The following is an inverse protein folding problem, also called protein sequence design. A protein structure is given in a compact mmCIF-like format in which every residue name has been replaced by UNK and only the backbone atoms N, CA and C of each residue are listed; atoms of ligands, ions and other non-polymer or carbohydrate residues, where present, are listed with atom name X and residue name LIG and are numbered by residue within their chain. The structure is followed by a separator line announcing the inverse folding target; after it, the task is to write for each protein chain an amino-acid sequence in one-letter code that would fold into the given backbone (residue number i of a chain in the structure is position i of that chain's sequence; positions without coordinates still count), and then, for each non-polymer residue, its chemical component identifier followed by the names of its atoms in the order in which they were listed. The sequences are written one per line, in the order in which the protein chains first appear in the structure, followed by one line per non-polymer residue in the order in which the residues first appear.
data_IF_411376490789
#
_entry.id   IF_411376490789
#
_cell.length_a   1.000
_cell.length_b   1.000
_cell.length_c   1.000
_cell.angle_alpha   90.00
_cell.angle_beta   90.00
_cell.angle_gamma   90.00
#
_symmetry.space_group_name_H-M   'P 1'
#
loop_
_entity.id
_entity.type
_entity.pdbx_description
1 polymer ?
#
# COMPACT_ATOMS: atom_id res chain seq x y z
N UNK A 1 -5.76 11.89 2.93
CA UNK A 1 -4.54 11.91 3.81
C UNK A 1 -2.63 11.61 3.61
N UNK A 2 -2.98 10.01 3.43
CA UNK A 2 -1.37 9.62 3.25
C UNK A 2 -0.81 9.66 1.55
N UNK A 3 -1.78 9.92 0.78
CA UNK A 3 -1.55 10.10 -0.61
C UNK A 3 -1.30 12.02 -0.79
N UNK A 4 -1.54 12.53 0.06
CA UNK A 4 -1.41 14.30 -0.06
C UNK A 4 0.03 14.49 0.64
N UNK A 5 0.25 13.48 1.73
CA UNK A 5 1.65 13.48 2.84
C UNK A 5 2.58 13.23 1.35
N UNK A 6 2.55 12.15 0.85
CA UNK A 6 3.27 11.30 -0.52
C UNK A 6 3.58 12.75 -1.82
N UNK A 7 2.85 13.14 -1.69
CA UNK A 7 2.88 14.27 -2.87
C UNK A 7 3.15 15.39 -2.15
N UNK A 8 3.35 15.84 -1.25
CA UNK A 8 4.11 16.89 -0.40
C UNK A 8 3.10 18.15 -0.03
N UNK A 9 1.80 17.69 -0.30
CA UNK A 9 0.70 18.61 0.26
C UNK A 9 0.33 18.33 1.68
N UNK A 10 -0.10 19.53 2.33
CA UNK A 10 0.12 19.57 3.74
C UNK A 10 -1.36 19.06 4.06
N UNK A 11 -2.64 19.47 3.25
CA UNK A 11 -3.69 18.75 3.70
C UNK A 11 -4.29 18.58 2.19
N UNK A 12 -5.82 17.80 1.88
CA UNK A 12 -6.36 17.54 0.91
C UNK A 12 -7.75 17.81 1.33
N UNK A 13 -8.47 17.91 0.19
CA UNK A 13 -10.08 18.55 -0.08
C UNK A 13 -10.55 16.68 -0.64
N UNK A 14 -11.50 16.23 0.06
CA UNK A 14 -12.28 15.34 0.10
C UNK A 14 -13.70 15.37 -0.53
N UNK A 15 -14.31 15.20 -1.59
CA UNK A 15 -15.59 15.29 -1.76
C UNK A 15 -16.60 14.45 -0.65
N UNK A 16 -17.40 15.05 0.21
CA UNK A 16 -18.09 14.26 1.41
C UNK A 16 -19.14 15.22 2.06
N UNK A 17 -20.23 14.09 2.31
CA UNK A 17 -21.30 14.99 3.32
C UNK A 17 -20.38 15.15 5.03
N UNK A 18 -21.42 16.26 5.27
CA UNK A 18 -20.91 16.69 6.70
C UNK A 18 -21.47 15.64 7.69
N UNK A 19 -20.12 14.66 8.30
CA UNK A 19 -19.99 14.22 9.11
C UNK A 19 -20.22 15.21 10.50
N UNK A 20 -21.47 15.00 11.66
CA UNK A 20 -21.91 15.61 12.75
C UNK A 20 -20.50 16.27 13.36
N UNK A 21 -19.13 15.56 13.12
CA UNK A 21 -18.48 15.40 14.32
C UNK A 21 -17.34 15.76 13.34
N UNK A 22 -16.76 16.23 12.58
CA UNK A 22 -15.75 17.00 11.49
C UNK A 22 -15.35 18.31 11.48
N UNK A 23 -14.01 18.54 11.91
CA UNK A 23 -13.52 19.61 11.95
C UNK A 23 -13.34 20.51 10.55
N UNK A 24 -13.98 21.23 10.22
CA UNK A 24 -13.69 22.15 9.08
C UNK A 24 -14.14 21.63 7.73
N UNK A 25 -15.20 21.93 7.52
CA UNK A 25 -15.74 21.62 5.75
C UNK A 25 -15.43 23.10 4.95
N UNK A 26 -15.45 23.17 4.27
CA UNK A 26 -14.98 24.46 3.27
C UNK A 26 -16.16 24.12 2.13
N UNK A 27 -16.55 25.24 1.40
CA UNK A 27 -17.68 25.05 0.09
C UNK A 27 -16.40 25.48 -1.31
N UNK A 28 -16.82 24.82 -2.22
CA UNK A 28 -15.77 24.91 -3.25
C UNK A 28 -17.08 25.10 -4.43
N UNK A 29 -17.12 25.93 -5.61
CA UNK A 29 -17.60 25.90 -6.87
C UNK A 29 -17.30 24.53 -7.23
N UNK A 30 -17.92 24.22 -8.30
CA UNK A 30 -17.69 23.00 -9.16
C UNK A 30 -18.18 22.66 -10.60
N UNK A 31 -17.86 22.01 -11.09
CA UNK A 31 -18.68 22.50 -12.64
C UNK A 31 -19.78 21.43 -12.65
N UNK A 32 -20.18 20.94 -11.29
CA UNK A 32 -21.76 20.22 -10.72
C UNK A 32 -22.59 21.11 -10.45
N UNK A 33 -22.25 21.97 -9.78
CA UNK A 33 -22.12 23.15 -8.92
C UNK A 33 -21.63 22.95 -7.24
N UNK A 34 -22.15 23.52 -6.28
CA UNK A 34 -21.56 24.30 -4.70
C UNK A 34 -21.77 22.86 -4.44
N UNK A 35 -20.55 22.08 -3.83
CA UNK A 35 -20.23 21.04 -2.97
C UNK A 35 -19.35 20.95 -1.85
N UNK A 36 -20.04 20.33 -0.67
CA UNK A 36 -19.12 20.81 0.58
C UNK A 36 -17.90 19.88 0.64
N UNK A 37 -17.11 19.72 0.43
CA UNK A 37 -15.84 19.58 1.05
C UNK A 37 -15.15 19.21 2.36
N UNK A 38 -14.46 18.16 2.80
CA UNK A 38 -13.57 18.05 3.87
C UNK A 38 -12.56 18.36 3.69
N UNK A 39 -11.85 19.16 5.00
CA UNK A 39 -10.63 19.31 4.89
C UNK A 39 -9.54 18.75 5.49
N UNK A 40 -8.84 17.15 5.21
CA UNK A 40 -7.73 16.73 6.09
C UNK A 40 -6.52 16.78 6.40
N UNK A 41 -5.83 16.98 7.38
CA UNK A 41 -4.27 17.01 7.32
C UNK A 41 -3.54 15.38 6.56
N UNK A 42 -2.34 15.95 6.02
CA UNK A 42 -1.56 15.08 5.39
C UNK A 42 -1.23 13.93 7.29
N UNK A 43 -0.95 13.03 6.66
CA UNK A 43 -0.83 11.70 7.59
C UNK A 43 1.29 12.20 7.68
N UNK A 44 1.77 12.59 8.27
CA UNK A 44 3.20 12.17 8.49
C UNK A 44 3.69 11.77 9.28
N UNK A 45 4.54 10.30 9.25
CA UNK A 45 5.38 9.49 10.16
C UNK A 45 6.82 9.99 10.44
N UNK A 46 7.69 9.47 11.46
CA UNK A 46 8.76 9.55 11.22
C UNK A 46 9.46 8.10 10.96
N UNK A 47 8.67 6.99 11.20
CA UNK A 47 9.36 5.81 10.84
C UNK A 47 7.64 4.79 9.62
N UNK A 48 8.31 4.78 8.87
CA UNK A 48 7.48 3.80 7.59
C UNK A 48 7.66 2.49 7.69
N UNK A 49 6.69 1.34 8.10
CA UNK A 49 6.88 0.17 8.51
C UNK A 49 6.09 -0.69 7.42
N UNK A 50 7.06 -1.37 6.64
CA UNK A 50 6.11 -1.93 5.16
C UNK A 50 6.80 -3.38 4.80
N UNK A 51 5.67 -4.07 4.37
CA UNK A 51 6.35 -5.60 4.19
C UNK A 51 5.77 -5.98 2.51
N UNK A 52 6.66 -6.41 2.26
CA UNK A 52 7.11 -5.99 0.09
C UNK A 52 7.38 -7.96 0.13
N UNK A 53 6.81 -7.98 -1.46
CA UNK A 53 7.39 -9.34 -1.96
C UNK A 53 8.86 -9.26 -2.31
N UNK A 54 9.31 -8.70 -3.08
CA UNK A 54 10.56 -8.98 -3.75
C UNK A 54 11.03 -6.98 -3.45
N UNK A 55 12.24 -7.25 -3.40
CA UNK A 55 12.97 -6.04 -3.14
C UNK A 55 14.62 -6.19 -3.81
N UNK A 56 15.07 -4.76 -4.22
CA UNK A 56 16.42 -5.04 -4.42
C UNK A 56 17.24 -3.98 -3.16
N UNK A 57 18.89 -4.34 -3.30
CA UNK A 57 20.11 -3.57 -2.07
C UNK A 57 19.77 -1.64 -2.38
N UNK A 58 18.93 -1.36 -3.76
CA UNK A 58 19.01 -0.29 -4.18
C UNK A 58 17.56 0.24 -3.61
N UNK A 59 16.75 -0.57 -2.89
CA UNK A 59 15.70 -0.02 -2.40
C UNK A 59 14.47 -0.58 -3.04
N UNK A 60 14.49 -0.98 -4.42
CA UNK A 60 13.58 -1.06 -5.12
C UNK A 60 12.37 -1.75 -5.28
N UNK A 61 11.07 -1.76 -5.07
CA UNK A 61 9.71 -2.56 -4.85
C UNK A 61 8.87 -3.02 -5.43
N UNK A 62 8.75 -4.78 -5.39
CA UNK A 62 7.38 -5.23 -6.06
C UNK A 62 6.66 -5.47 -4.95
N UNK A 63 5.25 -5.48 -5.18
CA UNK A 63 4.39 -6.07 -4.30
C UNK A 63 3.35 -6.67 -4.95
N UNK A 64 3.07 -7.70 -4.16
CA UNK A 64 1.90 -9.75 -4.69
C UNK A 64 0.78 -8.70 -4.80
N UNK A 65 -0.08 -8.66 -5.49
CA UNK A 65 -1.63 -9.12 -5.18
C UNK A 65 -2.02 -7.66 -4.35
N UNK A 66 -3.22 -8.43 -3.39
CA UNK A 66 -3.97 -7.22 -2.50
C UNK A 66 -2.87 -6.46 -1.53
N UNK A 67 -1.62 -7.19 -1.22
CA UNK A 67 -0.99 -6.57 -0.24
C UNK A 67 -0.08 -5.77 -0.80
N UNK A 68 -0.56 -4.59 -2.00
CA UNK A 68 0.08 -3.64 -2.36
C UNK A 68 -0.37 -2.33 -1.62
N UNK A 69 -1.85 -2.71 -1.02
CA UNK A 69 -2.61 -1.92 -0.28
C UNK A 69 -2.12 -0.27 -0.14
N UNK A 70 -1.47 -0.10 1.65
CA UNK A 70 -0.77 1.11 1.85
C UNK A 70 0.51 1.03 1.56
N UNK A 71 1.50 -0.12 1.60
CA UNK A 71 2.36 0.21 1.70
C UNK A 71 3.55 1.47 0.70
N UNK A 72 2.86 0.87 -0.45
CA UNK A 72 3.48 2.30 -1.51
C UNK A 72 3.55 3.93 -0.59
N UNK A 73 2.66 4.08 -0.47
CA UNK A 73 1.68 5.71 0.41
C UNK A 73 2.94 5.38 1.98
N UNK A 74 2.87 4.58 2.52
CA UNK A 74 3.80 4.34 3.75
C UNK A 74 4.60 4.61 3.31
N UNK A 75 5.34 4.24 2.73
CA UNK A 75 7.48 4.73 2.34
C UNK A 75 7.61 5.80 1.85
N UNK A 76 6.69 6.49 1.10
CA UNK A 76 6.27 7.82 0.73
C UNK A 76 6.23 8.77 1.71
N UNK A 77 4.76 9.01 2.43
CA UNK A 77 5.31 9.46 4.19
C UNK A 77 6.14 9.36 5.20
N UNK A 78 7.05 8.72 5.49
CA UNK A 78 8.10 8.30 6.24
C UNK A 78 9.02 9.53 6.29
N UNK A 79 9.52 10.30 7.20
CA UNK A 79 10.38 11.20 7.39
C UNK A 79 12.21 10.79 7.29
N UNK A 80 12.34 9.73 8.60
CA UNK A 80 13.38 9.42 8.91
C UNK A 80 14.03 8.05 8.41
N UNK A 81 12.94 6.99 8.90
CA UNK A 81 13.48 5.45 8.60
C UNK A 81 12.53 4.95 8.20
N UNK A 82 12.78 4.51 7.03
CA UNK A 82 11.89 3.94 6.07
C UNK A 82 12.14 2.33 6.09
N UNK A 83 11.87 1.54 6.53
CA UNK A 83 12.37 -0.03 7.22
C UNK A 83 11.35 -0.75 6.70
N UNK A 84 11.96 -1.47 5.29
CA UNK A 84 11.12 -2.47 4.53
C UNK A 84 11.87 -3.88 4.79
N UNK A 85 10.81 -4.82 4.88
CA UNK A 85 10.80 -6.45 5.13
C UNK A 85 10.06 -6.80 3.67
N UNK A 86 11.23 -7.89 3.24
CA UNK A 86 11.57 -8.54 2.02
C UNK A 86 11.42 -9.86 2.23
N UNK A 87 10.51 -10.25 1.40
CA UNK A 87 10.61 -12.04 1.44
C UNK A 87 11.75 -12.95 0.58
N UNK A 88 11.79 -12.00 -0.26
CA UNK A 88 13.27 -12.75 -1.35
C UNK A 88 14.02 -10.90 -1.30
N UNK A 89 15.62 -10.80 -1.18
CA UNK A 89 15.93 -9.99 -1.62
C UNK A 89 17.19 -10.44 -2.70
N UNK A 90 16.74 -10.02 -3.71
CA UNK A 90 17.65 -9.56 -5.22
C UNK A 90 18.51 -8.85 -5.22
N UNK A 91 19.35 -9.08 -6.82
CA UNK A 91 20.72 -7.94 -7.07
C UNK A 91 19.68 -6.55 -7.97
N UNK A 92 20.55 -5.69 -8.04
CA UNK A 92 20.02 -4.58 -8.86
C UNK A 92 20.46 -5.22 -10.23
N UNK A 93 19.29 -4.86 -10.97
CA UNK A 93 19.07 -5.71 -12.43
C UNK A 93 18.09 -6.60 -12.85
N UNK A 94 17.95 -7.41 -11.47
CA UNK A 94 16.85 -8.70 -11.31
C UNK A 94 15.45 -7.89 -11.48
N UNK A 95 15.54 -7.14 -10.95
CA UNK A 95 14.08 -6.34 -10.97
C UNK A 95 13.77 -5.73 -12.75
N UNK A 96 12.41 -6.20 -13.41
CA UNK A 96 12.21 -5.16 -14.52
C UNK A 96 11.63 -3.88 -14.02
N UNK A 97 12.59 -2.72 -14.57
CA UNK A 97 12.20 -1.24 -14.52
C UNK A 97 10.44 -0.88 -14.30
N UNK A 98 10.17 -1.75 -15.15
CA UNK A 98 8.59 -1.85 -15.67
C UNK A 98 7.50 -2.62 -14.35
N UNK A 99 8.17 -3.19 -13.79
CA UNK A 99 7.50 -3.80 -12.90
C UNK A 99 7.51 -3.34 -11.01
N UNK A 100 8.35 -2.22 -11.14
CA UNK A 100 8.68 -1.74 -10.07
C UNK A 100 7.35 -0.67 -9.23
N UNK A 101 6.87 -1.11 -8.15
CA UNK A 101 5.85 -0.31 -7.47
C UNK A 101 6.05 0.76 -6.80
N UNK A 102 7.14 0.75 -6.02
CA UNK A 102 7.73 1.52 -5.09
C UNK A 102 9.41 1.99 -5.62
N UNK A 103 9.84 2.92 -5.99
CA UNK A 103 11.01 3.45 -6.12
C UNK A 103 11.66 3.11 -4.82
N UNK A 104 12.79 3.14 -5.08
CA UNK A 104 14.16 2.90 -3.83
C UNK A 104 14.51 3.94 -3.32
N UNK A 105 13.96 5.36 -4.11
CA UNK A 105 14.03 6.76 -3.62
C UNK A 105 13.09 7.14 -2.49
N UNK A 106 12.52 6.34 -2.09
CA UNK A 106 11.10 6.15 -0.88
C UNK A 106 11.63 4.88 0.28
N UNK A 107 12.61 4.45 0.41
CA UNK A 107 13.33 3.13 0.68
C UNK A 107 14.54 3.35 1.37
N UNK A 108 14.88 3.26 2.47
CA UNK A 108 16.40 3.57 3.13
C UNK A 108 16.77 2.57 3.65
N UNK A 109 16.24 1.42 3.86
CA UNK A 109 16.77 0.05 4.94
C UNK A 109 16.10 -1.31 4.13
N UNK A 110 16.10 -1.68 3.74
CA UNK A 110 15.98 -3.11 3.71
C UNK A 110 16.20 -4.31 4.54
N UNK A 111 15.64 -5.30 4.67
CA UNK A 111 15.55 -6.05 5.39
C UNK A 111 14.96 -7.48 5.14
N UNK A 112 15.91 -8.43 4.74
CA UNK A 112 15.47 -9.93 3.95
C UNK A 112 14.26 -10.69 5.57
N UNK A 113 13.39 -11.12 4.88
CA UNK A 113 13.04 -11.83 6.18
C UNK A 113 13.13 -13.33 6.16
N UNK A 114 13.67 -13.66 7.40
CA UNK A 114 13.91 -15.53 7.66
C UNK A 114 12.64 -16.22 7.27
N UNK A 115 12.62 -17.33 6.39
CA UNK A 115 11.85 -18.39 5.79
C UNK A 115 10.64 -18.61 6.43
N UNK A 116 10.59 -18.46 7.96
CA UNK A 116 10.05 -18.85 8.87
C UNK A 116 8.62 -17.38 9.06
N UNK A 117 9.42 -15.80 8.76
CA UNK A 117 8.32 -14.80 9.09
C UNK A 117 8.04 -14.66 7.37
N UNK A 118 8.54 -15.26 6.25
CA UNK A 118 7.93 -15.28 5.35
C UNK A 118 6.64 -16.04 5.23
N UNK A 119 6.38 -17.21 5.66
CA UNK A 119 5.06 -17.93 5.78
C UNK A 119 3.99 -17.64 6.93
N UNK A 120 4.62 -16.78 8.04
CA UNK A 120 3.63 -16.56 8.82
C UNK A 120 2.68 -15.14 7.93
N UNK A 121 1.86 -15.66 7.50
CA UNK A 121 0.86 -15.08 6.68
C UNK A 121 -0.81 -15.17 7.26
N UNK A 122 -0.91 -14.82 8.01
CA UNK A 122 -2.60 -15.26 8.53
C UNK A 122 -3.27 -14.98 8.31
N UNK A 123 -4.44 -15.24 7.78
CA UNK A 123 -5.77 -15.13 7.05
C UNK A 123 -6.78 -15.07 7.93
N UNK A 124 -7.31 -14.00 8.34
CA UNK A 124 -8.24 -13.47 9.19
C UNK A 124 -9.59 -14.59 8.95
N UNK A 125 -9.81 -14.62 7.69
CA UNK A 125 -11.18 -15.05 7.05
C UNK A 125 -11.05 -15.87 5.88
N UNK A 126 -10.86 -17.16 6.25
CA UNK A 126 -10.89 -18.01 4.76
C UNK A 126 -11.97 -18.73 4.14
N UNK A 127 -12.18 -18.14 3.47
CA UNK A 127 -13.62 -17.95 2.66
C UNK A 127 -13.35 -18.92 1.48
N UNK A 128 -13.66 -20.31 1.13
CA UNK A 128 -13.23 -21.26 0.12
C UNK A 128 -14.93 -21.51 -0.75
N UNK A 129 -15.12 -21.71 -2.07
CA UNK A 129 -15.98 -22.42 -2.61
C UNK A 129 -16.23 -23.60 -2.24
N UNK A 130 -17.13 -23.95 -1.70
CA UNK A 130 -17.59 -25.65 -1.80
C UNK A 130 -17.15 -26.03 -3.61
N UNK A 131 -16.10 -27.65 -3.32
CA UNK A 131 -15.21 -28.02 -4.10
C UNK A 131 -16.70 -29.23 -4.69
N UNK A 132 -17.62 -28.37 -5.59
CA UNK A 132 -18.50 -29.64 -6.25
C UNK A 132 -17.69 -30.52 -6.84
N UNK A 133 -18.16 -31.69 -6.32
CA UNK A 133 -17.44 -33.22 -6.93
C UNK A 133 -17.47 -32.72 -8.55
N UNK A 134 -16.57 -33.33 -9.39
CA UNK A 134 -16.86 -33.19 -10.81
C UNK A 134 -17.31 -34.91 -10.86
N UNK A 135 -17.92 -34.60 -12.26
CA UNK A 135 -18.61 -36.36 -12.28
C UNK A 135 -17.29 -37.35 -12.49
N UNK A 136 -18.19 -38.67 -11.49
CA UNK A 136 -17.12 -40.12 -11.81
C UNK A 136 -16.95 -40.15 -12.98
N UNK A 137 -15.70 -40.85 -13.12
CA UNK A 137 -14.88 -41.79 -13.98
C UNK A 137 -16.01 -42.49 -15.19
N UNK A 138 -15.62 -42.12 -16.21
CA UNK A 138 -16.32 -42.52 -18.08
C UNK A 138 -15.30 -44.08 -18.08
N UNK A 139 -15.65 -45.17 -17.21
CA UNK A 139 -14.86 -46.27 -18.12
C UNK A 139 -14.98 -46.58 -19.23
N UNK A 140 -14.17 -46.75 -20.36
CA UNK A 140 -13.87 -47.34 -21.57
C UNK A 140 -13.47 -48.54 -21.37
#
# INVERSE_FOLDING_TARGET
MLRCAASGLRRGCCAGSRRRTAPRSVRFETTQGQQDFLLERAIVADFALMRAWRGDRHGNLVFRDSARNFNPLAAMCGRVTKRQKVEELVEPGELDPNQIHAPGVFVRRVIALTPQRVRDKRIEKVTVRDRTAGPSEVST
#
